data_IF_869471788811
#
_entry.id   IF_869471788811
#
_cell.length_a   1.000
_cell.length_b   1.000
_cell.length_c   1.000
_cell.angle_alpha   90.00
_cell.angle_beta   90.00
_cell.angle_gamma   90.00
#
_symmetry.space_group_name_H-M   'P 1'
#
loop_
_entity.id
_entity.type
_entity.pdbx_description
1 polymer ?
#
# COMPACT_ATOMS: atom_id res chain seq x y z
N UNK A 1 29.90 10.15 24.25
CA UNK A 1 28.32 10.54 23.97
C UNK A 1 27.61 10.29 25.15
N UNK A 2 26.91 11.12 25.60
CA UNK A 2 26.28 11.14 26.62
C UNK A 2 24.76 10.41 26.35
N UNK A 3 24.20 9.36 27.56
CA UNK A 3 22.64 8.86 27.38
C UNK A 3 21.88 9.93 26.89
N UNK A 4 21.77 10.96 26.68
CA UNK A 4 20.54 11.87 26.16
C UNK A 4 20.77 12.00 24.90
N UNK A 5 22.41 12.91 24.79
CA UNK A 5 22.80 12.76 22.93
C UNK A 5 22.37 11.81 22.24
N UNK A 6 22.74 10.39 23.02
CA UNK A 6 22.22 8.91 21.98
C UNK A 6 20.67 9.02 21.65
N UNK A 7 19.92 9.26 22.67
CA UNK A 7 18.73 9.54 22.58
C UNK A 7 17.99 10.51 20.83
N UNK A 8 18.57 11.82 21.38
CA UNK A 8 18.51 13.11 20.30
C UNK A 8 19.04 12.64 19.24
N UNK A 9 20.39 11.72 19.24
CA UNK A 9 20.64 11.24 17.91
C UNK A 9 19.54 10.50 17.13
N UNK A 10 19.37 9.34 17.79
CA UNK A 10 18.02 8.74 17.29
C UNK A 10 16.94 9.37 17.56
N UNK A 11 16.21 10.27 17.22
CA UNK A 11 15.13 11.38 17.52
C UNK A 11 15.43 11.87 16.48
N UNK A 12 16.30 12.38 15.70
CA UNK A 12 16.60 13.67 14.61
C UNK A 12 16.46 12.30 13.55
N UNK A 13 17.32 11.14 13.58
CA UNK A 13 17.53 10.02 12.95
C UNK A 13 15.74 9.28 12.30
N UNK A 14 15.07 9.33 13.25
CA UNK A 14 13.34 9.27 12.88
C UNK A 14 12.91 10.16 12.73
N UNK A 15 12.84 11.58 12.89
CA UNK A 15 12.16 12.37 12.31
C UNK A 15 12.80 12.59 10.99
N UNK A 16 14.08 12.33 10.31
CA UNK A 16 14.29 12.15 8.40
C UNK A 16 13.88 11.19 8.41
N UNK A 17 13.61 10.16 9.11
CA UNK A 17 12.82 8.44 8.29
C UNK A 17 11.51 9.12 8.20
N UNK A 18 10.78 9.83 9.16
CA UNK A 18 9.16 9.93 8.44
C UNK A 18 9.27 11.50 8.01
N UNK A 19 10.02 12.42 7.78
CA UNK A 19 9.83 13.29 7.01
C UNK A 19 10.19 12.09 4.81
N UNK A 20 11.03 11.66 5.27
CA UNK A 20 11.61 10.66 3.67
C UNK A 20 10.54 9.53 3.28
N UNK A 21 9.95 9.11 4.64
CA UNK A 21 8.25 8.27 3.93
C UNK A 21 6.99 9.02 3.50
N UNK A 22 7.24 10.48 4.12
CA UNK A 22 5.99 11.12 3.49
C UNK A 22 6.25 11.67 2.31
N UNK A 23 7.51 11.72 1.84
CA UNK A 23 8.20 11.79 0.81
C UNK A 23 7.61 11.36 -0.24
N UNK A 24 8.05 10.15 -0.22
CA UNK A 24 7.61 8.83 -0.57
C UNK A 24 6.49 9.04 -0.91
N UNK A 25 5.46 8.83 -0.04
CA UNK A 25 3.84 9.08 -0.34
C UNK A 25 3.67 9.74 -1.28
N UNK A 26 4.13 11.24 -0.99
CA UNK A 26 3.11 12.24 -1.74
C UNK A 26 3.98 12.09 -3.17
N UNK A 27 4.67 11.53 -3.57
CA UNK A 27 5.14 10.84 -5.00
C UNK A 27 4.59 9.85 -5.46
N UNK A 28 4.08 9.04 -4.70
CA UNK A 28 3.60 8.26 -5.40
C UNK A 28 2.03 8.09 -5.19
N UNK A 29 1.32 9.02 -4.51
CA UNK A 29 0.02 9.62 -4.39
C UNK A 29 -0.38 10.81 -5.51
N UNK A 30 -0.65 10.76 -6.74
CA UNK A 30 -0.55 11.87 -7.27
C UNK A 30 -1.86 13.05 -6.98
N UNK A 31 -1.66 14.21 -7.27
CA UNK A 31 -2.53 15.53 -6.84
C UNK A 31 -4.06 14.97 -7.05
N UNK A 32 -4.94 15.04 -5.87
CA UNK A 32 -6.61 14.63 -5.87
C UNK A 32 -6.90 15.47 -6.98
N UNK A 33 -6.84 15.78 -7.86
CA UNK A 33 -7.51 16.43 -9.29
C UNK A 33 -8.43 16.17 -9.81
N UNK A 34 -9.43 15.17 -9.36
CA UNK A 34 -10.59 14.75 -10.39
C UNK A 34 -11.58 14.39 -9.18
N UNK A 35 -12.67 15.36 -9.55
CA UNK A 35 -14.18 15.61 -9.12
C UNK A 35 -14.81 14.22 -9.10
N UNK A 36 -15.41 13.61 -8.80
CA UNK A 36 -16.16 11.84 -9.06
C UNK A 36 -17.14 13.08 -10.38
N UNK A 37 -17.00 12.57 -11.80
CA UNK A 37 -18.01 12.95 -12.77
C UNK A 37 -19.40 12.00 -12.45
N UNK A 38 -19.56 11.41 -11.71
CA UNK A 38 -20.72 10.72 -11.52
C UNK A 38 -21.75 11.13 -10.79
N UNK A 39 -23.48 11.18 -10.83
CA UNK A 39 -24.18 11.73 -10.38
C UNK A 39 -24.59 10.93 -9.33
N UNK A 40 -24.61 11.21 -8.41
CA UNK A 40 -25.05 10.36 -6.61
C UNK A 40 -26.16 10.36 -7.20
N UNK A 41 -26.42 8.77 -7.86
CA UNK A 41 -27.64 8.32 -8.25
C UNK A 41 -28.60 8.04 -6.81
N UNK A 42 -29.66 9.11 -6.49
CA UNK A 42 -30.07 9.09 -4.79
C UNK A 42 -30.88 7.89 -4.84
N UNK A 43 -30.63 6.62 -4.64
CA UNK A 43 -31.23 5.84 -4.02
C UNK A 43 -31.90 5.68 -3.23
N UNK A 44 -33.48 5.05 -3.14
CA UNK A 44 -34.51 5.36 -2.26
C UNK A 44 -33.88 4.51 -1.11
N UNK A 45 -34.36 4.60 0.14
CA UNK A 45 -34.35 3.78 1.15
C UNK A 45 -34.71 2.17 0.83
N UNK A 46 -35.61 1.89 0.12
CA UNK A 46 -36.12 0.70 0.22
C UNK A 46 -35.32 0.04 -1.23
N UNK A 47 -35.09 0.68 -1.94
CA UNK A 47 -33.91 0.02 -3.43
C UNK A 47 -32.72 -0.02 -2.07
N UNK A 48 -32.21 0.59 -1.54
CA UNK A 48 -30.80 0.56 -0.70
C UNK A 48 -31.06 -0.71 0.32
N UNK A 49 -31.89 -1.40 1.02
CA UNK A 49 -32.46 -1.96 1.82
C UNK A 49 -32.48 -3.43 1.06
N UNK A 50 -33.13 -3.37 -0.29
CA UNK A 50 -33.17 -4.47 -1.16
C UNK A 50 -32.06 -4.53 -1.35
N UNK A 51 -30.77 -3.86 -2.19
CA UNK A 51 -29.21 -4.27 -2.81
C UNK A 51 -28.62 -4.54 -1.67
N UNK A 52 -28.51 -3.98 -0.42
CA UNK A 52 -28.15 -4.43 0.67
C UNK A 52 -28.40 -6.33 1.13
N UNK A 53 -29.34 -6.44 1.18
CA UNK A 53 -29.98 -7.79 1.35
C UNK A 53 -29.13 -8.84 0.40
N UNK A 54 -29.20 -8.21 -0.97
CA UNK A 54 -28.80 -9.11 -2.06
C UNK A 54 -27.81 -9.15 -2.51
N UNK A 55 -26.56 -7.77 -1.47
CA UNK A 55 -25.23 -7.91 -1.50
C UNK A 55 -24.84 -8.80 -0.79
N UNK A 56 -25.37 -9.34 0.62
CA UNK A 56 -25.39 -10.08 1.50
C UNK A 56 -25.14 -11.35 1.42
N UNK A 57 -26.36 -11.83 0.47
CA UNK A 57 -26.23 -12.86 0.32
C UNK A 57 -25.59 -13.43 -1.47
N UNK A 58 -24.98 -12.01 -2.19
CA UNK A 58 -24.00 -13.07 -3.03
C UNK A 58 -22.56 -13.55 -2.61
N UNK A 59 -22.56 -14.33 -3.82
CA UNK A 59 -20.78 -14.98 -3.43
C UNK A 59 -19.87 -14.38 -4.22
N UNK A 60 -19.89 -13.12 -4.89
CA UNK A 60 -19.13 -12.66 -6.03
C UNK A 60 -18.28 -11.57 -4.63
N UNK A 61 -17.17 -11.92 -4.15
CA UNK A 61 -16.53 -11.07 -4.16
C UNK A 61 -14.77 -10.95 -4.36
N UNK A 62 -14.52 -9.27 -4.31
CA UNK A 62 -13.14 -9.16 -4.24
C UNK A 62 -12.04 -8.94 -3.26
N UNK A 63 -11.06 -9.86 -2.86
CA UNK A 63 -10.48 -10.04 -1.88
C UNK A 63 -9.39 -8.65 -2.11
N UNK A 64 -8.96 -7.90 -1.49
CA UNK A 64 -8.43 -7.26 -0.90
C UNK A 64 -7.22 -7.24 -0.18
N UNK A 65 -5.87 -7.57 -0.36
CA UNK A 65 -5.09 -7.88 0.58
C UNK A 65 -3.58 -6.50 0.61
N UNK A 66 -2.88 -6.63 1.22
CA UNK A 66 -1.97 -5.77 1.62
C UNK A 66 -1.64 -4.42 0.95
N UNK A 67 -1.39 -5.31 -0.32
CA UNK A 67 -1.59 -3.44 -1.43
C UNK A 67 -2.64 -2.88 -1.51
N UNK A 68 -3.84 -2.98 -0.88
CA UNK A 68 -4.88 -1.81 -0.96
C UNK A 68 -5.65 -2.19 -2.17
N UNK A 69 -6.30 -0.53 -2.51
CA UNK A 69 -6.57 -0.44 -4.03
C UNK A 69 -6.15 -0.37 -4.68
N UNK A 70 -5.80 -0.75 -5.94
CA UNK A 70 -5.11 -0.88 -7.12
C UNK A 70 -5.51 -1.20 -8.22
N UNK A 71 -5.15 -0.84 -9.57
CA UNK A 71 -5.65 -0.87 -11.11
C UNK A 71 -6.25 -2.15 -10.80
N UNK A 72 -5.91 -3.83 -10.93
CA UNK A 72 -6.65 -4.54 -11.24
C UNK A 72 -7.39 -5.18 -9.83
N UNK A 73 -7.68 -4.50 -8.90
CA UNK A 73 -8.86 -4.63 -7.69
C UNK A 73 -9.82 -4.29 -8.36
N UNK A 74 -9.51 -2.67 -9.14
CA UNK A 74 -11.00 -2.06 -10.03
C UNK A 74 -11.89 -2.73 -11.19
N UNK A 75 -10.33 -3.18 -11.72
CA UNK A 75 -10.79 -4.18 -13.21
C UNK A 75 -11.70 -5.38 -12.75
N UNK A 76 -11.23 -5.89 -11.54
CA UNK A 76 -11.77 -7.21 -11.11
C UNK A 76 -13.47 -6.56 -10.61
N UNK A 77 -13.40 -5.64 -9.98
CA UNK A 77 -14.78 -5.25 -9.81
C UNK A 77 -15.66 -5.08 -11.42
N UNK A 78 -15.44 -4.18 -11.63
CA UNK A 78 -16.35 -4.10 -13.30
C UNK A 78 -16.23 -5.56 -13.84
N UNK A 79 -15.30 -6.41 -13.75
CA UNK A 79 -15.63 -7.54 -14.69
C UNK A 79 -17.20 -8.19 -14.21
N UNK A 80 -16.83 -8.59 -12.58
CA UNK A 80 -18.15 -8.79 -12.08
C UNK A 80 -19.53 -8.09 -12.18
N UNK A 81 -19.21 -6.49 -12.01
CA UNK A 81 -20.21 -5.95 -12.56
C UNK A 81 -21.17 -5.96 -14.07
N UNK A 82 -20.37 -6.50 -15.26
CA UNK A 82 -20.89 -7.25 -15.71
C UNK A 82 -21.95 -7.99 -15.90
N UNK A 83 -21.98 -8.88 -14.77
CA UNK A 83 -22.77 -10.07 -14.53
C UNK A 83 -24.03 -9.69 -13.32
N UNK A 84 -23.62 -8.58 -12.58
CA UNK A 84 -24.02 -8.25 -11.42
C UNK A 84 -23.93 -7.15 -10.99
N UNK A 85 -25.10 -7.41 -10.02
CA UNK A 85 -25.71 -5.92 -10.19
C UNK A 85 -24.95 -5.36 -8.46
N UNK A 86 -24.59 -6.37 -7.56
CA UNK A 86 -23.90 -6.25 -6.64
C UNK A 86 -22.59 -6.74 -6.45
N UNK A 87 -21.74 -6.64 -5.50
CA UNK A 87 -20.09 -6.59 -5.71
C UNK A 87 -20.11 -6.64 -3.39
N UNK A 88 -18.96 -7.90 -3.09
CA UNK A 88 -18.39 -8.32 -1.65
C UNK A 88 -17.21 -7.39 -2.11
N UNK A 89 -16.44 -6.73 -1.52
CA UNK A 89 -15.18 -6.32 -1.19
C UNK A 89 -14.54 -6.85 0.34
N UNK A 90 -13.47 -7.58 0.17
CA UNK A 90 -13.14 -8.39 1.30
C UNK A 90 -11.80 -7.90 1.78
N UNK A 91 -11.79 -6.65 2.97
CA UNK A 91 -10.94 -6.64 3.47
C UNK A 91 -10.61 -6.64 4.66
N UNK A 92 -9.05 -7.74 4.96
CA UNK A 92 -8.73 -8.64 6.36
C UNK A 92 -7.81 -7.46 6.71
N UNK A 93 -7.01 -6.93 6.00
CA UNK A 93 -5.63 -6.49 6.33
C UNK A 93 -5.44 -5.08 6.95
N UNK A 94 -6.65 -4.11 6.96
CA UNK A 94 -6.66 -2.88 7.34
C UNK A 94 -7.32 -2.74 8.43
N UNK A 95 -7.25 -1.25 9.41
CA UNK A 95 -8.10 -1.27 10.24
C UNK A 95 -9.57 -0.92 9.91
N UNK A 96 -10.79 -0.84 10.89
CA UNK A 96 -12.09 -0.22 10.55
C UNK A 96 -11.86 1.10 10.20
N UNK A 97 -11.21 1.84 10.31
CA UNK A 97 -11.22 3.67 10.18
C UNK A 97 -10.38 3.13 8.43
N UNK A 98 -9.35 2.68 8.31
CA UNK A 98 -8.93 2.29 6.99
C UNK A 98 -9.90 2.04 5.97
N UNK A 99 -10.86 0.64 6.57
CA UNK A 99 -11.96 0.28 5.48
C UNK A 99 -13.07 1.32 5.08
N UNK A 100 -13.17 2.20 5.91
CA UNK A 100 -14.43 3.31 5.53
C UNK A 100 -13.47 4.53 4.20
N UNK A 101 -12.49 4.53 4.58
CA UNK A 101 -11.36 5.54 3.64
C UNK A 101 -11.45 4.64 2.38
N UNK A 102 -11.08 3.27 2.16
CA UNK A 102 -11.09 2.49 1.07
C UNK A 102 -12.53 2.49 0.24
N UNK A 103 -13.71 2.28 1.07
CA UNK A 103 -14.98 2.46 0.61
C UNK A 103 -15.10 3.85 -0.14
N UNK A 104 -14.27 4.71 0.36
CA UNK A 104 -14.91 6.03 -0.16
C UNK A 104 -13.76 6.07 -1.47
N UNK A 105 -12.50 5.95 -1.41
CA UNK A 105 -11.53 5.92 -2.59
C UNK A 105 -12.33 4.37 -3.63
N UNK A 106 -12.59 3.65 -3.28
CA UNK A 106 -13.37 2.41 -4.40
C UNK A 106 -14.59 2.95 -4.81
N UNK A 107 -15.78 4.25 -4.08
CA UNK A 107 -16.57 4.51 -4.99
C UNK A 107 -16.17 5.44 -5.50
N UNK A 108 -15.20 6.77 -5.08
CA UNK A 108 -14.66 7.66 -6.26
C UNK A 108 -14.10 7.16 -7.29
N UNK A 109 -12.90 5.95 -7.43
CA UNK A 109 -12.39 5.46 -8.65
C UNK A 109 -13.40 4.59 -9.07
N UNK A 110 -14.10 4.35 -9.26
CA UNK A 110 -15.01 2.80 -9.86
C UNK A 110 -16.42 3.66 -10.04
N UNK A 111 -17.12 4.77 -9.41
CA UNK A 111 -18.48 5.43 -9.67
C UNK A 111 -19.74 4.16 -9.26
N UNK A 112 -18.61 3.30 -8.28
CA UNK A 112 -19.76 2.30 -7.75
C UNK A 112 -20.75 2.93 -6.44
N UNK A 113 -21.39 2.85 -5.91
CA UNK A 113 -22.54 3.22 -4.60
C UNK A 113 -22.01 2.01 -3.67
N UNK A 114 -21.51 2.89 -2.65
CA UNK A 114 -21.47 1.79 -1.14
C UNK A 114 -22.69 1.93 -0.40
N UNK A 115 -23.09 0.41 -0.22
CA UNK A 115 -24.36 0.63 0.45
C UNK A 115 -24.44 -0.06 1.84
N UNK A 116 -22.99 -0.55 2.28
CA UNK A 116 -22.92 -0.81 3.46
C UNK A 116 -21.65 -0.89 3.88
N UNK A 117 -20.67 -1.63 5.37
CA UNK A 117 -19.83 -2.35 5.59
C UNK A 117 -20.20 -3.48 6.62
N UNK A 118 -20.26 -4.85 6.58
CA UNK A 118 -20.46 -5.35 7.31
C UNK A 118 -19.01 -6.00 7.94
N UNK A 119 -19.59 -6.64 9.33
CA UNK A 119 -18.38 -7.27 9.37
C UNK A 119 -17.06 -6.57 9.74
N UNK A 120 -17.29 -5.31 9.67
CA UNK A 120 -16.06 -4.27 9.50
C UNK A 120 -14.92 -4.48 8.49
N UNK A 121 -15.20 -5.59 8.16
CA UNK A 121 -13.88 -6.06 6.68
C UNK A 121 -14.66 -6.00 5.69
N UNK A 122 -16.09 -6.18 5.38
CA UNK A 122 -16.89 -6.32 4.22
C UNK A 122 -17.71 -5.21 3.71
N UNK A 123 -17.04 -4.72 2.27
CA UNK A 123 -17.62 -3.50 2.15
C UNK A 123 -18.58 -3.90 1.33
N UNK A 124 -19.76 -3.78 0.73
CA UNK A 124 -21.02 -4.47 -0.08
C UNK A 124 -20.89 -2.70 -1.01
N UNK A 125 -20.61 -3.40 -2.37
CA UNK A 125 -21.04 -2.10 -3.41
C UNK A 125 -21.78 -2.21 -4.53
N UNK A 126 -22.73 -1.36 -4.76
CA UNK A 126 -23.47 -1.56 -6.04
C UNK A 126 -22.76 -0.54 -7.32
N UNK A 127 -22.99 -1.46 -8.49
CA UNK A 127 -22.68 -1.00 -9.53
C UNK A 127 -23.25 0.60 -10.05
N UNK A 128 -23.95 1.10 -9.97
CA UNK A 128 -25.70 1.95 -10.30
C UNK A 128 -26.55 0.96 -11.25
N UNK A 129 -27.41 1.91 -11.44
CA UNK A 129 -28.29 1.72 -12.28
C UNK A 129 -28.20 2.24 -13.66
N UNK A 130 -27.08 3.42 -13.90
CA UNK A 130 -26.87 3.80 -15.42
C UNK A 130 -25.17 3.37 -16.19
N UNK A 131 -25.04 1.73 -14.88
CA UNK A 131 -23.74 1.50 -15.36
C UNK A 131 -23.27 0.91 -16.72
N UNK A 132 -22.86 1.45 -17.58
CA UNK A 132 -22.12 1.22 -18.52
C UNK A 132 -20.90 0.41 -18.69
N UNK A 133 -20.45 -0.39 -18.90
CA UNK A 133 -18.99 -1.15 -18.88
C UNK A 133 -18.31 -0.82 -20.01
N UNK A 134 -17.72 0.47 -19.00
CA UNK A 134 -16.69 1.11 -19.16
C UNK A 134 -15.76 0.54 -20.37
N UNK A 135 -14.90 1.40 -21.62
CA UNK A 135 -14.47 0.89 -22.83
C UNK A 135 -13.10 0.45 -22.07
N UNK A 136 -12.57 -1.01 -22.53
CA UNK A 136 -11.17 -1.42 -21.78
C UNK A 136 -10.24 -0.41 -21.65
N UNK A 137 -9.74 0.52 -22.61
CA UNK A 137 -9.03 1.69 -21.85
C UNK A 137 -9.52 2.65 -20.65
N UNK A 138 -10.70 2.52 -20.19
CA UNK A 138 -11.35 2.93 -19.07
C UNK A 138 -11.43 2.06 -17.77
N UNK A 139 -11.73 0.95 -18.19
CA UNK A 139 -11.95 0.11 -16.87
C UNK A 139 -10.80 -0.77 -16.24
N UNK A 140 -10.00 0.30 -16.46
CA UNK A 140 -9.23 0.77 -15.19
C UNK A 140 -8.20 2.03 -15.27
N UNK A 141 -9.18 2.47 -14.62
CA UNK A 141 -8.73 4.51 -14.84
C UNK A 141 -7.16 4.90 -14.14
N UNK A 142 -6.72 5.30 -15.39
CA UNK A 142 -4.67 5.34 -15.14
C UNK A 142 -4.54 6.60 -13.97
N UNK A 143 -5.60 6.78 -13.39
CA UNK A 143 -5.59 7.77 -11.83
C UNK A 143 -5.33 6.39 -10.53
N UNK A 144 -5.27 5.31 -11.11
CA UNK A 144 -5.24 4.20 -9.86
C UNK A 144 -3.62 3.98 -10.00
N UNK A 145 -3.56 3.42 -8.87
CA UNK A 145 -2.17 2.96 -8.91
C UNK A 145 -1.58 1.76 -9.33
N UNK A 146 -0.75 1.79 -9.97
CA UNK A 146 0.13 0.21 -10.66
C UNK A 146 0.07 -0.89 -9.20
N UNK A 147 0.09 -1.94 -9.43
CA UNK A 147 0.70 -3.26 -8.44
C UNK A 147 1.56 -3.14 -7.72
N UNK A 148 2.58 -2.71 -8.23
CA UNK A 148 4.39 -1.98 -7.57
C UNK A 148 4.07 -1.03 -7.20
N UNK A 149 3.65 0.06 -7.19
CA UNK A 149 3.00 1.05 -6.71
C UNK A 149 2.48 0.91 -5.31
N UNK A 150 1.42 0.33 -6.15
CA UNK A 150 0.56 -0.04 -4.82
C UNK A 150 1.27 -0.63 -3.05
N UNK A 151 2.17 -1.70 -3.68
CA UNK A 151 3.10 -2.52 -3.10
C UNK A 151 3.90 -1.30 -2.16
N UNK A 152 4.39 -0.41 -2.80
CA UNK A 152 5.55 0.43 -2.02
C UNK A 152 4.42 1.24 -0.94
N UNK A 153 3.72 2.03 -1.74
CA UNK A 153 2.79 2.81 -0.85
C UNK A 153 2.22 1.87 0.75
N UNK A 154 1.71 0.77 0.68
CA UNK A 154 1.51 -0.03 1.95
C UNK A 154 2.98 -0.45 2.54
N UNK A 155 3.98 -0.42 1.97
CA UNK A 155 5.24 -0.44 2.63
C UNK A 155 5.67 0.95 3.43
N UNK A 156 5.66 2.25 2.70
CA UNK A 156 5.42 3.41 2.94
C UNK A 156 4.70 3.65 4.23
N UNK A 157 3.16 3.40 4.15
CA UNK A 157 2.44 3.14 5.48
C UNK A 157 2.81 2.71 6.65
N UNK A 158 3.45 1.47 6.84
CA UNK A 158 3.68 0.78 7.74
C UNK A 158 4.99 1.32 8.00
N UNK A 159 5.89 1.65 7.37
CA UNK A 159 7.42 2.25 7.95
C UNK A 159 6.89 3.86 8.73
N UNK A 160 5.72 4.10 8.23
CA UNK A 160 5.54 5.78 8.76
C UNK A 160 4.60 5.18 9.84
N UNK A 161 3.51 3.82 10.00
CA UNK A 161 3.40 3.90 11.46
C UNK A 161 4.02 3.06 12.66
N UNK A 162 5.02 2.74 12.03
CA UNK A 162 6.09 2.62 12.69
C UNK A 162 7.16 3.33 13.74
N UNK A 163 7.55 4.46 12.60
CA UNK A 163 8.02 5.56 13.38
C UNK A 163 7.31 6.36 14.22
N UNK A 164 6.04 6.63 13.64
CA UNK A 164 5.28 7.32 14.57
C UNK A 164 4.99 6.91 16.12
N UNK A 165 5.04 5.32 15.94
CA UNK A 165 4.90 4.95 17.72
C UNK A 165 6.06 4.76 17.93
N UNK A 166 7.45 5.05 16.97
CA UNK A 166 8.58 5.07 17.99
C UNK A 166 9.43 6.39 18.58
N UNK A 167 8.52 7.53 17.90
CA UNK A 167 9.35 9.07 18.18
C UNK A 167 8.51 9.15 19.86
N UNK A 168 7.51 9.20 20.43
CA UNK A 168 6.67 9.10 21.03
C UNK A 168 7.81 8.54 22.75
N UNK A 169 8.10 7.40 22.18
CA UNK A 169 8.89 6.21 23.06
C UNK A 169 10.03 6.73 23.52
N UNK A 170 11.08 7.65 22.22
CA UNK A 170 12.46 8.48 22.67
C UNK A 170 11.82 9.60 22.97
N UNK A 171 10.72 10.11 23.01
CA UNK A 171 10.49 11.17 24.14
C UNK A 171 10.48 10.95 25.35
N UNK A 172 9.26 10.10 25.78
CA UNK A 172 9.46 9.79 27.08
C UNK A 172 10.81 9.02 27.43
N UNK A 173 11.49 8.35 26.78
CA UNK A 173 12.79 8.10 27.41
C UNK A 173 13.75 9.44 27.76
N UNK A 174 13.85 10.23 26.88
CA UNK A 174 14.15 11.35 27.08
C UNK A 174 14.19 12.06 28.34
N UNK A 175 12.62 12.55 28.69
CA UNK A 175 12.06 13.16 29.65
C UNK A 175 12.29 12.49 31.25
N UNK A 176 12.41 10.94 30.92
CA UNK A 176 12.72 10.15 32.50
C UNK A 176 14.22 10.14 32.39
N UNK A 177 15.12 10.33 31.45
CA UNK A 177 16.65 10.53 31.72
C UNK A 177 16.71 12.18 32.32
N UNK A 178 15.80 13.24 31.43
CA UNK A 178 16.18 14.67 32.33
C UNK A 178 15.90 14.38 33.38
N UNK A 179 14.92 13.71 33.97
CA UNK A 179 14.63 13.52 35.50
C UNK A 179 14.83 12.89 36.36
N UNK A 180 15.76 11.85 35.73
CA UNK A 180 17.02 11.13 36.55
C UNK A 180 18.00 12.32 37.06
N UNK A 181 18.27 12.67 35.91
CA UNK A 181 19.45 13.88 35.87
C UNK A 181 18.97 14.92 36.78
N UNK A 182 18.33 15.30 36.78
CA UNK A 182 17.39 16.48 37.64
C UNK A 182 17.49 16.32 39.05
N UNK A 183 17.08 14.82 40.09
CA UNK A 183 16.95 14.37 40.76
C UNK A 183 18.35 14.11 41.72
N UNK A 184 19.48 13.57 41.18
CA UNK A 184 20.72 12.99 41.28
C UNK A 184 21.54 14.75 42.16
N UNK A 185 21.82 15.69 41.45
CA UNK A 185 22.18 17.01 42.24
C UNK A 185 21.47 17.73 43.01
N UNK A 186 20.44 17.18 43.89
CA UNK A 186 19.59 17.54 45.13
C UNK A 186 20.17 16.52 46.15
N UNK A 187 20.52 15.53 45.47
CA UNK A 187 21.24 14.31 46.72
C UNK A 187 22.91 14.59 47.17
N UNK A 188 23.77 15.57 46.90
CA UNK A 188 24.77 15.87 46.68
C UNK A 188 24.81 16.95 47.54
N UNK A 189 23.95 18.17 47.34
CA UNK A 189 23.33 19.56 48.24
C UNK A 189 23.18 18.96 49.60
N UNK A 190 22.38 18.04 49.59
CA UNK A 190 21.90 18.50 51.46
C UNK A 190 22.88 17.59 52.30
N UNK A 191 24.02 16.63 51.46
CA UNK A 191 25.21 15.77 52.43
C UNK A 191 26.43 16.60 52.53
N UNK A 192 26.31 18.28 52.22
CA UNK A 192 27.18 18.78 52.74
C UNK A 192 26.89 19.87 54.34
N UNK A 193 25.91 20.28 54.81
CA UNK A 193 25.25 21.56 55.50
C UNK A 193 25.46 20.80 57.03
N UNK A 194 25.68 19.08 57.28
CA UNK A 194 25.76 18.72 58.49
C UNK A 194 27.30 18.14 58.88
N UNK A 195 27.77 19.54 58.99
CA UNK A 195 29.62 18.89 59.80
C UNK A 195 29.58 20.44 61.00
N UNK A 196 28.77 20.25 61.77
CA UNK A 196 29.52 21.24 62.75
C UNK A 196 28.67 20.93 64.60
N UNK A 197 29.97 19.83 64.83
CA UNK A 197 29.92 19.59 66.58
C UNK A 197 29.24 19.22 67.53
N UNK A 198 29.22 18.47 68.01
CA UNK A 198 29.88 17.64 69.48
C UNK A 198 30.14 16.50 69.61
N UNK A 199 31.26 16.20 70.25
CA UNK A 199 32.12 15.41 71.26
C UNK A 199 30.86 14.57 72.18
N UNK A 200 30.60 13.44 72.40
CA UNK A 200 31.38 12.72 73.29
C UNK A 200 31.20 10.45 73.25
N UNK A 201 31.90 10.11 73.51
CA UNK A 201 32.40 8.91 73.65
C UNK A 201 31.43 7.66 73.23
N UNK A 202 31.87 6.78 72.66
CA UNK A 202 32.66 5.51 72.80
C UNK A 202 31.87 4.25 72.60
N UNK A 203 32.11 3.35 71.87
CA UNK A 203 31.87 1.48 72.12
C UNK A 203 30.68 1.15 71.44
N UNK A 204 30.75 0.26 70.48
CA UNK A 204 30.23 -1.00 70.42
C UNK A 204 29.11 -1.27 69.74
N UNK A 205 28.57 -1.47 68.83
CA UNK A 205 27.81 -2.58 68.03
C UNK A 205 27.60 -2.89 66.43
N UNK A 206 28.08 -3.68 66.02
CA UNK A 206 27.79 -4.11 64.58
C UNK A 206 26.14 -4.66 64.12
N UNK A 207 25.66 -3.75 63.66
CA UNK A 207 24.08 -4.30 62.87
C UNK A 207 23.67 -3.63 61.12
N UNK A 208 23.62 -4.56 60.54
CA UNK A 208 23.37 -4.06 59.63
C UNK A 208 21.67 -4.13 59.54
N UNK A 209 21.31 -2.77 58.94
CA UNK A 209 19.56 -2.79 59.33
C UNK A 209 19.66 -1.96 57.16
N UNK A 210 18.29 -2.98 56.92
CA UNK A 210 18.23 -2.42 55.40
C UNK A 210 16.98 -1.43 55.90
N UNK A 211 16.63 -0.55 55.26
CA UNK A 211 16.21 0.40 55.13
C UNK A 211 15.00 -0.46 53.83
N UNK A 212 14.33 -1.04 53.81
CA UNK A 212 12.76 -1.09 53.13
C UNK A 212 12.04 -0.15 52.74
N UNK A 213 12.36 0.84 51.83
CA UNK A 213 11.37 1.98 50.89
C UNK A 213 10.16 0.70 51.48
N UNK A 214 8.99 1.18 51.67
CA UNK A 214 7.83 0.79 51.57
C UNK A 214 6.99 1.21 50.21
N UNK A 215 6.07 0.86 49.27
CA UNK A 215 5.49 1.31 48.11
C UNK A 215 4.06 2.16 48.81
N UNK A 216 3.79 3.14 48.67
CA UNK A 216 2.49 3.82 48.86
C UNK A 216 1.53 2.74 48.52
N UNK A 217 0.46 2.58 49.59
CA UNK A 217 -0.86 2.26 49.44
C UNK A 217 -1.48 2.72 48.02
N UNK A 218 -1.45 3.68 47.60
CA UNK A 218 -2.11 3.47 46.28
C UNK A 218 -2.11 2.17 45.27
N UNK A 219 -1.14 1.31 45.08
CA UNK A 219 -0.83 0.90 43.82
C UNK A 219 -1.63 -1.10 44.37
N UNK A 220 -2.05 -1.33 45.67
CA UNK A 220 -2.66 -2.35 46.40
C UNK A 220 -4.17 -2.17 45.53
N UNK A 221 -4.77 -1.45 45.04
CA UNK A 221 -6.33 -0.58 44.91
C UNK A 221 -6.84 -1.50 44.30
N UNK A 222 -5.62 -1.23 42.72
CA UNK A 222 -5.73 -1.17 41.14
C UNK A 222 -5.31 -2.42 40.90
N UNK A 223 -4.60 -3.53 41.40
CA UNK A 223 -4.48 -4.62 41.16
C UNK A 223 -5.46 -5.74 41.77
N UNK A 224 -6.39 -5.48 42.77
CA UNK A 224 -6.81 -6.15 43.45
C UNK A 224 -8.55 -6.63 42.46
N UNK A 225 -8.66 -5.71 41.15
CA UNK A 225 -9.91 -5.64 40.30
C UNK A 225 -10.14 -6.23 39.10
N UNK A 226 -9.14 -7.33 38.70
CA UNK A 226 -9.54 -8.76 37.82
C UNK A 226 -9.30 -9.87 38.18
N UNK A 227 -9.45 -10.55 39.06
CA UNK A 227 -9.92 -11.96 39.32
C UNK A 227 -10.99 -12.25 39.34
N UNK A 228 -12.18 -13.22 38.72
CA UNK A 228 -13.11 -13.45 38.82
C UNK A 228 -13.29 -13.96 37.43
N UNK A 229 -13.70 -15.31 37.04
CA UNK A 229 -13.33 -16.61 37.65
C UNK A 229 -13.79 -17.65 36.28
N UNK A 230 -13.06 -18.42 36.03
CA UNK A 230 -13.36 -19.52 35.94
C UNK A 230 -12.15 -21.02 34.70
N UNK A 231 -12.27 -22.22 35.54
CA UNK A 231 -11.45 -23.06 36.03
C UNK A 231 -11.84 -24.17 34.19
N UNK A 232 -10.47 -24.26 33.88
CA UNK A 232 -10.52 -25.84 33.42
C UNK A 232 -9.08 -25.82 32.73
N UNK A 233 -8.65 -27.06 33.27
CA UNK A 233 -7.75 -28.33 32.31
C UNK A 233 -6.39 -27.96 32.11
N UNK A 234 -5.30 -28.36 32.99
CA UNK A 234 -4.01 -28.95 32.62
C UNK A 234 -3.65 -29.02 31.58
N UNK A 235 -2.58 -28.86 30.66
CA UNK A 235 -0.79 -30.14 29.83
C UNK A 235 -0.33 -29.11 29.80
N UNK A 236 0.82 -29.86 30.34
CA UNK A 236 2.99 -29.91 30.41
C UNK A 236 3.13 -29.61 29.26
N UNK A 237 3.93 -28.72 28.15
CA UNK A 237 5.38 -29.05 28.02
C UNK A 237 6.26 -27.90 27.76
N UNK A 238 7.67 -28.21 28.55
CA UNK A 238 8.15 -27.12 28.71
C UNK A 238 9.06 -27.31 27.18
N UNK A 239 9.35 -25.76 26.51
CA UNK A 239 10.90 -25.88 25.58
C UNK A 239 10.91 -24.28 25.30
N UNK A 240 11.75 -23.30 25.68
CA UNK A 240 12.26 -22.25 25.66
C UNK A 240 13.40 -22.34 24.57
N UNK A 241 13.41 -21.87 23.17
CA UNK A 241 14.95 -21.81 22.58
C UNK A 241 14.56 -19.93 22.50
N UNK A 242 15.26 -19.60 23.56
CA UNK A 242 16.45 -18.28 22.89
C UNK A 242 17.43 -18.18 22.18
N UNK A 243 17.07 -17.55 21.40
CA UNK A 243 18.15 -17.54 19.70
C UNK A 243 18.03 -15.86 19.89
N UNK A 244 18.58 -15.17 20.84
CA UNK A 244 19.04 -13.92 19.99
C UNK A 244 20.67 -13.97 19.09
N UNK A 245 20.66 -13.86 18.71
CA UNK A 245 21.84 -13.87 17.96
C UNK A 245 22.16 -13.89 16.30
N UNK A 246 21.64 -13.26 15.05
CA UNK A 246 22.00 -13.66 13.86
C UNK A 246 21.19 -12.45 13.15
N UNK A 247 21.50 -11.17 12.69
CA UNK A 247 21.28 -10.52 11.89
C UNK A 247 22.39 -9.51 11.21
N UNK A 248 23.86 -10.41 11.23
CA UNK A 248 24.81 -9.51 10.59
C UNK A 248 25.16 -9.41 9.25
N UNK A 249 24.29 -10.39 8.45
CA UNK A 249 24.86 -11.28 7.20
C UNK A 249 23.87 -10.21 6.06
N UNK A 250 23.50 -8.77 6.26
CA UNK A 250 22.52 -7.92 5.10
C UNK A 250 23.47 -6.99 4.65
N UNK A 251 24.87 -6.70 4.65
CA UNK A 251 25.72 -5.48 4.55
C UNK A 251 26.92 -6.32 4.24
N UNK A 252 27.07 -6.93 3.06
CA UNK A 252 28.44 -7.38 2.68
C UNK A 252 28.26 -7.89 1.36
N UNK A 253 28.17 -6.99 0.44
CA UNK A 253 28.94 -7.15 -1.06
C UNK A 253 28.33 -6.39 -2.12
N UNK A 254 29.01 -5.42 -2.31
CA UNK A 254 29.34 -4.42 -3.45
C UNK A 254 30.57 -4.81 -4.04
N UNK A 255 30.51 -5.61 -5.03
CA UNK A 255 32.00 -5.38 -5.85
C UNK A 255 31.51 -6.11 -7.03
N UNK A 256 31.27 -5.06 -7.63
CA UNK A 256 31.45 -5.10 -9.66
C UNK A 256 32.73 -6.35 -10.00
N UNK A 257 32.13 -7.35 -10.55
CA UNK A 257 33.21 -8.01 -11.46
C UNK A 257 31.83 -8.81 -12.41
N UNK A 258 31.98 -7.98 -13.69
CA UNK A 258 31.53 -8.36 -15.17
C UNK A 258 31.97 -9.97 -15.10
N UNK A 259 31.08 -10.87 -15.32
CA UNK A 259 31.20 -12.34 -15.79
C UNK A 259 30.25 -12.56 -17.12
N UNK A 260 30.69 -12.62 -18.47
CA UNK A 260 29.83 -13.05 -19.46
C UNK A 260 29.52 -14.68 -19.10
N UNK A 261 28.36 -14.99 -20.32
CA UNK A 261 27.90 -16.49 -20.30
C UNK A 261 27.49 -17.53 -19.43
N UNK A 262 26.06 -17.82 -19.59
CA UNK A 262 26.18 -18.83 -19.64
C UNK A 262 24.24 -19.04 -20.09
N UNK A 263 22.99 -19.03 -21.49
CA UNK A 263 22.04 -19.51 -21.05
C UNK A 263 21.97 -20.89 -21.02
N UNK A 264 20.94 -20.97 -20.08
CA UNK A 264 20.15 -22.40 -19.65
C UNK A 264 18.46 -21.80 -19.98
N UNK A 265 18.09 -22.38 -20.85
CA UNK A 265 16.92 -22.41 -21.24
C UNK A 265 15.77 -22.57 -20.35
N UNK A 266 14.65 -22.35 -20.36
CA UNK A 266 13.33 -22.43 -19.40
C UNK A 266 12.68 -23.79 -20.34
N UNK A 267 12.37 -25.36 -19.59
CA UNK A 267 12.18 -26.47 -19.82
C UNK A 267 10.58 -26.25 -20.01
N UNK A 268 9.48 -25.58 -20.31
CA UNK A 268 8.62 -25.83 -20.70
C UNK A 268 7.61 -24.87 -21.58
N UNK A 269 8.10 -25.31 -22.82
CA UNK A 269 7.11 -25.02 -24.05
C UNK A 269 6.60 -26.20 -24.26
N UNK A 270 5.61 -26.90 -23.81
CA UNK A 270 4.52 -27.87 -24.82
C UNK A 270 4.38 -27.52 -25.83
N UNK A 271 4.73 -28.30 -26.86
CA UNK A 271 4.11 -28.53 -28.29
C UNK A 271 2.74 -27.86 -28.41
N UNK A 272 2.13 -26.50 -29.44
CA UNK A 272 1.18 -26.31 -29.75
C UNK A 272 0.81 -27.09 -30.74
N UNK A 273 -0.73 -27.86 -30.64
CA UNK A 273 -0.71 -28.94 -31.95
C UNK A 273 -0.80 -28.44 -33.45
N UNK A 274 0.03 -28.71 -34.41
CA UNK A 274 0.01 -28.73 -35.59
C UNK A 274 -1.68 -28.71 -35.87
N UNK A 275 -2.52 -27.17 -35.87
CA UNK A 275 -3.55 -27.31 -37.05
C UNK A 275 -3.08 -28.03 -38.66
N UNK A 276 -3.66 -28.91 -39.43
CA UNK A 276 -3.14 -29.39 -41.05
C UNK A 276 -3.92 -28.20 -41.34
N UNK A 277 -2.76 -27.87 -42.17
CA UNK A 277 -3.54 -26.74 -43.37
C UNK A 277 -3.21 -27.48 -44.49
N UNK A 278 -3.99 -27.89 -45.40
CA UNK A 278 -4.08 -28.52 -46.90
C UNK A 278 -2.97 -27.30 -47.50
N UNK A 279 -2.22 -27.61 -48.40
CA UNK A 279 -1.13 -26.91 -49.29
C UNK A 279 -1.60 -27.71 -50.43
N UNK A 280 -2.20 -26.89 -51.41
CA UNK A 280 -2.13 -26.77 -53.09
C UNK A 280 -1.33 -24.89 -52.88
N UNK A 281 -0.23 -24.85 -53.48
CA UNK A 281 0.42 -24.19 -53.98
C UNK A 281 1.29 -23.51 -53.49
N UNK A 282 2.92 -23.74 -54.05
CA UNK A 282 4.22 -23.26 -54.16
C UNK A 282 4.50 -22.23 -53.16
N UNK A 283 5.82 -22.42 -52.77
CA UNK A 283 6.30 -21.09 -51.70
C UNK A 283 6.47 -19.80 -52.14
N UNK A 284 5.75 -18.96 -52.21
CA UNK A 284 6.44 -17.85 -52.48
C UNK A 284 7.66 -17.15 -51.39
N UNK A 285 8.50 -16.98 -52.13
CA UNK A 285 9.31 -16.33 -51.25
C UNK A 285 8.75 -14.82 -50.60
N UNK A 286 8.95 -14.83 -49.07
CA UNK A 286 8.42 -13.91 -48.56
C UNK A 286 8.82 -12.78 -49.20
N UNK A 287 9.72 -12.54 -49.77
CA UNK A 287 11.02 -11.13 -49.80
C UNK A 287 10.48 -10.54 -51.34
N UNK A 288 9.82 -11.16 -51.95
CA UNK A 288 9.38 -10.96 -53.54
C UNK A 288 7.95 -10.75 -53.49
N UNK A 289 7.39 -11.74 -52.26
CA UNK A 289 5.83 -10.38 -52.34
C UNK A 289 5.35 -9.60 -51.51
N UNK A 290 6.51 -9.29 -50.70
CA UNK A 290 6.42 -7.70 -49.92
C UNK A 290 7.31 -7.02 -50.76
N UNK A 291 8.38 -7.23 -52.01
CA UNK A 291 8.43 -6.20 -52.80
C UNK A 291 7.35 -5.92 -53.95
N UNK A 292 6.40 -7.45 -54.27
CA UNK A 292 5.37 -7.14 -54.71
C UNK A 292 4.27 -5.89 -54.90
N UNK A 293 3.73 -6.38 -53.23
CA UNK A 293 3.22 -5.01 -52.59
C UNK A 293 3.47 -3.78 -52.44
N UNK A 294 4.61 -3.24 -52.42
CA UNK A 294 5.34 -2.34 -52.51
C UNK A 294 5.50 -1.38 -54.04
N UNK A 295 5.71 -2.90 -55.02
CA UNK A 295 5.16 -1.93 -56.42
C UNK A 295 3.77 -1.60 -57.04
N UNK A 296 3.13 -2.18 -56.14
CA UNK A 296 1.49 -1.98 -56.63
C UNK A 296 0.98 -0.71 -55.69
N UNK A 297 1.67 -0.61 -55.18
CA UNK A 297 1.40 0.64 -54.20
C UNK A 297 1.79 1.95 -54.76
N UNK A 298 3.25 1.72 -55.38
CA UNK A 298 3.58 2.47 -56.11
C UNK A 298 2.99 3.18 -57.92
N UNK A 299 2.39 1.99 -58.54
CA UNK A 299 1.34 2.03 -59.24
C UNK A 299 0.26 2.60 -59.33
N UNK A 300 -0.94 2.48 -57.87
CA UNK A 300 -1.97 2.93 -57.63
C UNK A 300 -1.75 4.71 -57.82
N UNK A 301 -0.39 5.37 -57.44
CA UNK A 301 0.06 6.63 -57.52
C UNK A 301 0.02 7.33 -58.91
N UNK A 302 0.13 6.63 -60.04
CA UNK A 302 0.39 6.97 -61.63
C UNK A 302 -0.82 6.91 -62.27
N UNK A 303 -1.75 6.42 -61.68
CA UNK A 303 -3.10 6.20 -62.67
C UNK A 303 -4.45 6.86 -62.27
N UNK A 304 -4.61 7.91 -62.90
CA UNK A 304 -6.05 8.76 -63.15
C UNK A 304 -5.90 9.87 -61.73
N UNK A 305 -6.00 10.80 -62.40
CA UNK A 305 -6.49 12.57 -61.99
C UNK A 305 -8.29 11.96 -62.44
N UNK A 306 -9.15 12.26 -61.68
CA UNK A 306 -10.60 12.23 -61.83
C UNK A 306 -11.40 11.36 -61.98
N UNK A 307 -11.49 10.46 -60.55
CA UNK A 307 -13.10 10.34 -60.57
C UNK A 307 -12.73 9.69 -58.62
N UNK A 308 -13.90 10.18 -58.16
CA UNK A 308 -15.00 9.79 -57.07
C UNK A 308 -14.08 9.46 -55.89
N UNK A 309 -13.86 10.19 -55.08
CA UNK A 309 -13.67 9.92 -53.26
C UNK A 309 -14.76 9.22 -52.91
N UNK A 310 -14.30 8.69 -51.69
CA UNK A 310 -15.03 7.96 -51.08
C UNK A 310 -15.52 8.67 -49.83
N UNK A 311 -16.54 8.89 -49.48
CA UNK A 311 -17.21 10.19 -48.88
C UNK A 311 -16.68 10.42 -47.41
N UNK A 312 -15.43 11.13 -47.25
CA UNK A 312 -15.00 11.16 -45.57
C UNK A 312 -15.72 12.60 -45.19
N UNK A 313 -16.03 12.54 -44.22
CA UNK A 313 -16.51 12.93 -43.00
C UNK A 313 -15.86 14.42 -42.55
N UNK A 314 -16.35 15.21 -42.27
CA UNK A 314 -15.87 17.07 -42.29
C UNK A 314 -14.40 16.67 -41.56
N UNK A 315 -14.39 15.90 -40.40
CA UNK A 315 -13.10 15.49 -39.33
C UNK A 315 -12.21 14.91 -40.65
N UNK A 316 -12.27 14.24 -41.28
CA UNK A 316 -11.09 13.52 -42.14
C UNK A 316 -10.51 15.00 -43.29
N UNK A 317 -11.28 15.56 -43.69
CA UNK A 317 -11.10 16.74 -44.68
C UNK A 317 -9.91 17.60 -43.93
N UNK A 318 -10.69 18.08 -42.68
CA UNK A 318 -9.83 19.08 -41.59
C UNK A 318 -8.39 18.63 -41.62
N UNK A 319 -8.38 17.10 -41.56
CA UNK A 319 -6.65 16.08 -41.06
C UNK A 319 -6.16 16.25 -42.10
N UNK A 320 -6.25 15.86 -43.28
CA UNK A 320 -5.90 16.24 -44.73
C UNK A 320 -5.62 17.54 -45.26
N UNK A 321 -6.28 18.62 -44.74
CA UNK A 321 -5.51 19.95 -44.73
C UNK A 321 -4.54 20.26 -43.85
N UNK A 322 -4.44 19.94 -42.53
CA UNK A 322 -3.68 20.08 -41.73
C UNK A 322 -2.15 19.38 -41.74
N UNK A 323 -2.69 18.11 -42.61
CA UNK A 323 -1.48 17.32 -43.07
C UNK A 323 -0.86 18.28 -44.09
N UNK A 324 -1.31 18.77 -45.15
CA UNK A 324 -1.02 19.27 -46.09
C UNK A 324 -0.19 20.66 -46.33
N UNK A 325 -0.77 21.04 -45.28
CA UNK A 325 -0.17 22.58 -44.90
C UNK A 325 1.11 22.90 -43.85
N UNK A 326 1.64 21.22 -43.09
CA UNK A 326 2.74 20.67 -42.25
C UNK A 326 3.96 20.70 -43.29
N UNK A 327 3.69 19.90 -44.71
CA UNK A 327 4.56 19.70 -45.64
C UNK A 327 4.64 21.10 -46.42
N UNK A 328 3.80 21.34 -46.54
CA UNK A 328 4.31 23.52 -47.23
C UNK A 328 4.98 24.27 -46.44
N UNK A 329 5.31 23.91 -44.81
CA UNK A 329 5.75 24.69 -44.05
C UNK A 329 7.60 24.08 -43.86
N UNK A 330 7.77 22.94 -44.73
CA UNK A 330 9.60 21.95 -44.72
C UNK A 330 10.00 22.33 -46.01
N UNK A 331 9.28 23.30 -46.98
CA UNK A 331 10.61 23.47 -48.24
C UNK A 331 11.12 24.63 -47.90
#
# INVERSE_FOLDING_TARGET
MTAEEKILHKLRKAQRKEERLVEALKKIEPSETSETNHDPEILTPEEHFFFLKMGLKCKNYVPVGRRGIYQGVILNMHLHWKKHQTLQVVVKTFSPEEVKEIASELARLTGGIVLGIHEEYTIIMYRGKNYSQPPTEIMSPRVTLSRKKALDKSKYKDGLRAVRKYIPKLEQDLDLLRAQAKRNPEIETDAIEETQETDIDSVDSRSSSNFKLEPSDKLKEIIGRSKGGSEDDLVTDSEMPSDSEDLSDIFETDSDKETEEKAERPLYLEEFEKFPVESDGEPEDFEDHLRQISMDSKKAKSVNEDADLPNFDEVDRIFLRAASLLKKKRR
#
